data_IF_575834940172
#
_entry.id   IF_575834940172
#
_cell.length_a   1.000
_cell.length_b   1.000
_cell.length_c   1.000
_cell.angle_alpha   90.00
_cell.angle_beta   90.00
_cell.angle_gamma   90.00
#
_symmetry.space_group_name_H-M   'P 1'
#
loop_
_entity.id
_entity.type
_entity.pdbx_description
1 polymer ?
#
# COMPACT_ATOMS: atom_id res chain seq x y z
N UNK A 1 13.56 0.98 5.77
CA UNK A 1 12.01 1.68 5.84
C UNK A 1 11.22 1.01 5.26
N UNK A 2 11.32 0.00 4.60
CA UNK A 2 10.32 -0.72 4.14
C UNK A 2 9.80 -2.21 4.69
N UNK A 3 10.51 -2.85 5.56
CA UNK A 3 10.57 -3.97 6.37
C UNK A 3 9.17 -3.40 7.49
N UNK A 4 8.85 -2.35 7.96
CA UNK A 4 7.78 -2.05 9.17
C UNK A 4 6.36 -2.40 8.61
N UNK A 5 5.61 -2.38 7.49
CA UNK A 5 4.40 -2.65 7.18
C UNK A 5 4.09 -4.22 7.02
N UNK A 6 4.88 -4.92 7.03
CA UNK A 6 5.00 -6.51 6.51
C UNK A 6 4.87 -7.31 8.00
N UNK A 7 5.85 -6.42 8.97
CA UNK A 7 5.75 -6.76 10.47
C UNK A 7 4.64 -6.65 11.23
N UNK A 8 3.64 -5.76 10.93
CA UNK A 8 2.69 -5.57 11.35
C UNK A 8 1.48 -6.67 11.18
N UNK A 9 1.34 -7.06 10.14
CA UNK A 9 0.78 -8.30 9.53
C UNK A 9 0.52 -9.61 10.55
N UNK A 10 2.07 -9.92 10.47
CA UNK A 10 2.57 -11.10 10.94
C UNK A 10 2.83 -10.75 12.27
N UNK A 11 2.27 -9.75 12.89
CA UNK A 11 2.34 -9.45 14.47
C UNK A 11 0.72 -9.65 14.84
N UNK A 12 -0.20 -9.25 14.17
CA UNK A 12 -1.28 -8.84 13.99
C UNK A 12 -1.78 -10.72 14.06
N UNK A 13 -1.46 -11.42 13.00
CA UNK A 13 -1.66 -12.93 13.03
C UNK A 13 -1.27 -13.55 14.14
N UNK A 14 0.14 -13.27 14.90
CA UNK A 14 0.63 -13.90 15.62
C UNK A 14 -0.43 -13.41 16.89
N UNK A 15 -0.83 -12.56 17.44
CA UNK A 15 -2.22 -12.06 18.30
C UNK A 15 -3.23 -12.67 17.89
N UNK A 16 -3.70 -13.30 16.87
CA UNK A 16 -4.74 -13.33 16.49
C UNK A 16 -6.18 -12.58 16.45
N UNK A 17 -5.31 -11.68 15.77
CA UNK A 17 -6.16 -10.25 15.92
C UNK A 17 -6.34 -9.63 14.41
N UNK A 18 -7.44 -8.81 13.60
CA UNK A 18 -7.40 -8.54 12.68
C UNK A 18 -6.61 -7.45 12.13
N UNK A 19 -5.92 -7.34 10.66
CA UNK A 19 -4.58 -6.20 10.65
C UNK A 19 -5.38 -5.43 10.81
N UNK A 20 -6.25 -4.78 10.41
CA UNK A 20 -6.70 -3.42 10.20
C UNK A 20 -6.76 -2.87 11.90
N UNK A 21 -7.95 -3.95 12.55
CA UNK A 21 -8.08 -3.20 13.91
C UNK A 21 -6.98 -3.52 15.10
N UNK A 22 -5.74 -4.08 14.91
CA UNK A 22 -4.67 -4.10 15.22
C UNK A 22 -3.86 -2.87 15.14
N UNK A 23 -4.05 -2.47 13.41
CA UNK A 23 -2.84 -1.09 13.19
C UNK A 23 -3.96 0.28 13.98
N UNK A 24 -5.24 0.09 13.93
CA UNK A 24 -6.04 1.24 14.87
C UNK A 24 -5.77 1.24 15.98
N UNK A 25 -5.71 0.69 16.94
CA UNK A 25 -5.65 0.00 18.07
C UNK A 25 -3.79 0.97 18.49
N UNK A 26 -3.01 0.68 17.74
CA UNK A 26 -1.16 1.19 17.74
C UNK A 26 -1.59 2.33 17.47
N UNK A 27 -2.17 2.85 16.62
CA UNK A 27 -2.38 4.21 16.44
C UNK A 27 -3.14 4.75 17.49
N UNK A 28 -3.80 4.46 18.12
CA UNK A 28 -4.48 5.43 19.37
C UNK A 28 -5.38 6.10 19.37
N UNK A 29 -5.84 6.90 19.96
CA UNK A 29 -6.89 7.91 19.85
C UNK A 29 -5.99 9.32 20.09
N UNK A 30 -5.21 9.69 20.08
CA UNK A 30 -4.32 11.36 20.13
C UNK A 30 -4.34 11.83 18.74
N UNK A 31 -5.06 12.67 18.65
CA UNK A 31 -4.84 13.43 17.30
C UNK A 31 -3.91 13.97 16.34
N UNK A 32 -2.51 13.97 17.10
CA UNK A 32 -1.35 14.13 16.72
C UNK A 32 -0.27 13.36 17.37
N UNK A 33 1.26 13.64 16.82
CA UNK A 33 2.30 12.95 17.34
C UNK A 33 3.33 14.06 16.93
N UNK A 34 4.08 14.87 17.93
CA UNK A 34 4.91 15.66 17.35
C UNK A 34 6.47 14.89 16.57
N UNK A 35 6.66 15.24 15.84
CA UNK A 35 7.98 14.75 15.10
C UNK A 35 9.42 14.37 16.20
N UNK A 36 9.74 13.54 16.36
CA UNK A 36 10.78 12.89 17.04
C UNK A 36 12.08 13.78 17.00
N UNK A 37 12.33 14.29 16.18
CA UNK A 37 13.81 15.47 16.03
C UNK A 37 13.01 16.92 16.72
N UNK A 38 11.97 17.06 16.62
CA UNK A 38 11.12 18.65 16.99
C UNK A 38 11.12 19.52 16.02
N UNK A 39 11.39 18.63 14.69
CA UNK A 39 11.37 19.83 13.30
C UNK A 39 10.56 19.31 12.35
N UNK A 40 9.78 19.94 11.63
CA UNK A 40 8.75 19.69 10.89
C UNK A 40 7.11 19.41 11.33
N UNK A 41 6.35 18.94 10.34
CA UNK A 41 5.13 19.10 10.41
C UNK A 41 4.79 17.87 11.97
N UNK A 42 3.55 18.02 12.67
CA UNK A 42 3.17 17.16 13.47
C UNK A 42 2.51 15.99 12.23
N UNK A 43 2.80 14.42 13.02
CA UNK A 43 2.03 13.28 12.30
C UNK A 43 0.59 13.42 12.76
N UNK A 44 -0.60 13.52 11.90
CA UNK A 44 -1.73 13.54 12.63
C UNK A 44 -2.33 12.40 12.57
N UNK A 45 -2.46 11.29 13.27
CA UNK A 45 -3.25 10.33 13.51
C UNK A 45 -4.66 10.08 13.38
N UNK A 46 -5.16 11.32 13.32
CA UNK A 46 -6.74 11.06 12.71
C UNK A 46 -6.53 11.13 11.36
N UNK A 47 -5.94 11.56 10.35
CA UNK A 47 -5.87 11.22 9.26
C UNK A 47 -5.65 9.84 8.89
N UNK A 48 -4.51 9.65 9.49
CA UNK A 48 -3.88 8.53 8.93
C UNK A 48 -5.21 7.15 9.51
N UNK A 49 -6.15 7.20 10.55
CA UNK A 49 -6.62 6.31 11.06
C UNK A 49 -7.87 6.49 9.69
N UNK A 50 -8.31 8.27 9.42
CA UNK A 50 -9.21 7.87 8.26
C UNK A 50 -9.34 7.45 7.22
N UNK A 51 -7.55 7.26 6.95
CA UNK A 51 -7.75 6.75 5.18
C UNK A 51 -7.71 5.37 5.38
N UNK A 52 -7.41 4.35 6.55
CA UNK A 52 -7.09 2.94 6.46
C UNK A 52 -8.39 2.55 6.72
N UNK A 53 -9.67 3.53 7.25
CA UNK A 53 -11.12 3.24 7.37
C UNK A 53 -11.61 3.22 6.63
N UNK A 54 -11.41 4.49 5.76
CA UNK A 54 -12.25 4.26 4.14
C UNK A 54 -11.21 2.72 3.28
N UNK A 55 -9.96 2.81 3.47
CA UNK A 55 -9.52 2.20 2.42
C UNK A 55 -10.22 0.76 2.78
N UNK A 56 -10.61 0.21 4.27
CA UNK A 56 -11.04 -1.07 4.13
C UNK A 56 -12.48 -0.98 4.11
N UNK A 57 -12.93 0.34 4.02
CA UNK A 57 -14.66 0.26 3.87
C UNK A 57 -14.81 -0.13 2.96
N UNK A 58 -14.07 0.51 1.26
CA UNK A 58 -14.02 0.49 0.22
C UNK A 58 -13.77 -0.98 -0.44
N UNK A 59 -12.57 -1.48 0.08
CA UNK A 59 -12.21 -2.61 -0.29
C UNK A 59 -13.37 -3.76 0.29
N UNK A 60 -14.14 -3.66 0.97
CA UNK A 60 -15.40 -4.18 1.66
C UNK A 60 -14.12 -5.48 2.56
N UNK A 61 -13.40 -4.96 3.68
CA UNK A 61 -12.63 -5.87 4.46
C UNK A 61 -13.51 -6.23 5.66
N UNK A 62 -13.26 -7.32 6.22
CA UNK A 62 -14.05 -8.22 6.68
C UNK A 62 -15.20 -9.01 6.16
N UNK A 63 -15.35 -9.21 4.73
CA UNK A 63 -16.36 -9.82 4.17
C UNK A 63 -15.34 -11.34 3.55
N UNK A 64 -16.10 -12.35 4.08
CA UNK A 64 -15.64 -13.52 3.33
C UNK A 64 -15.35 -13.59 2.02
N UNK A 65 -13.97 -14.15 1.48
CA UNK A 65 -13.41 -14.07 0.46
C UNK A 65 -13.39 -15.67 0.08
N UNK A 66 -13.68 -16.15 -1.55
CA UNK A 66 -13.57 -17.54 -1.37
C UNK A 66 -12.08 -18.35 -1.13
N UNK A 67 -11.76 -19.68 -1.38
CA UNK A 67 -10.60 -20.76 -0.52
C UNK A 67 -10.18 -20.23 -1.71
N UNK A 68 -8.47 -19.63 -1.88
CA UNK A 68 -7.51 -19.34 -2.51
C UNK A 68 -7.02 -17.61 -2.76
N UNK A 69 -8.23 -17.00 -2.03
CA UNK A 69 -8.16 -15.19 -2.68
C UNK A 69 -7.79 -14.81 -1.11
N UNK A 70 -7.04 -13.70 -0.61
CA UNK A 70 -7.01 -13.06 -0.24
C UNK A 70 -6.85 -11.65 0.15
N UNK A 71 -7.08 -10.87 1.30
CA UNK A 71 -6.84 -9.07 0.99
C UNK A 71 -5.58 -9.24 2.11
N UNK A 72 -4.61 -7.96 1.75
CA UNK A 72 -3.75 -7.11 2.67
C UNK A 72 -3.89 -5.79 2.78
N UNK A 73 -3.88 -5.04 4.03
CA UNK A 73 -4.14 -3.58 4.06
C UNK A 73 -2.49 -3.36 4.74
N UNK A 74 -2.57 -2.37 3.91
CA UNK A 74 -1.32 -1.35 4.86
C UNK A 74 -1.40 -0.05 4.52
N UNK A 75 -0.51 1.03 5.02
CA UNK A 75 -0.68 2.41 5.00
C UNK A 75 0.73 2.93 5.35
N UNK A 76 0.84 4.29 4.55
CA UNK A 76 2.28 4.59 4.08
C UNK A 76 1.57 6.17 4.96
N UNK A 77 2.75 6.85 5.56
CA UNK A 77 2.85 8.20 5.60
C UNK A 77 4.60 8.82 4.79
N UNK A 78 4.48 9.49 4.00
CA UNK A 78 5.42 10.40 3.63
C UNK A 78 4.98 11.66 2.70
N UNK A 79 5.90 12.65 2.61
CA UNK A 79 6.11 14.22 2.53
C UNK A 79 4.49 14.80 2.92
N UNK A 80 4.13 14.71 4.56
CA UNK A 80 2.75 15.19 4.43
C UNK A 80 1.71 14.66 4.19
N UNK A 81 1.83 13.44 2.73
CA UNK A 81 0.79 12.64 2.63
C UNK A 81 0.47 11.33 3.59
N UNK A 82 -0.80 11.13 3.82
CA UNK A 82 -1.33 10.05 4.04
C UNK A 82 -1.85 8.72 3.50
N UNK A 83 -1.75 7.54 3.08
CA UNK A 83 -2.35 6.33 1.73
C UNK A 83 -2.33 5.58 3.18
N UNK A 84 -3.45 4.84 2.88
CA UNK A 84 -3.88 3.37 3.05
C UNK A 84 -3.89 2.50 1.33
N UNK A 85 -3.68 1.43 1.34
CA UNK A 85 -4.01 0.24 0.27
C UNK A 85 -4.75 -1.18 0.80
N UNK A 86 -5.94 -1.21 0.12
CA UNK A 86 -6.18 -2.55 0.36
C UNK A 86 -5.66 -3.27 -1.45
N UNK A 87 -4.78 -4.64 -1.34
CA UNK A 87 -5.06 -5.51 -2.20
C UNK A 87 -5.61 -6.56 -2.15
N UNK A 88 -6.28 -6.85 -3.30
CA UNK A 88 -6.88 -8.57 -3.07
C UNK A 88 -6.38 -8.96 -4.13
N UNK A 89 -5.78 -10.25 -3.56
CA UNK A 89 -5.03 -11.57 -4.35
C UNK A 89 -6.29 -12.58 -4.68
N UNK A 90 -5.71 -13.14 -5.78
CA UNK A 90 -5.80 -14.66 -6.00
C UNK A 90 -4.75 -15.45 -5.77
N UNK A 91 -4.09 -16.67 -5.01
CA UNK A 91 -3.34 -17.99 -5.44
C UNK A 91 -3.49 -18.75 -6.10
N UNK A 92 -3.17 -18.93 -6.87
CA UNK A 92 -3.73 -20.71 -7.85
C UNK A 92 -3.10 -21.94 -6.73
N UNK A 93 -3.55 -22.98 -7.32
CA UNK A 93 -3.26 -24.11 -6.49
C UNK A 93 -1.82 -24.53 -6.92
N UNK A 94 -0.46 -24.08 -7.83
CA UNK A 94 0.73 -24.08 -8.12
C UNK A 94 1.41 -22.87 -7.25
N UNK A 95 0.89 -21.64 -6.68
CA UNK A 95 1.36 -21.42 -6.04
C UNK A 95 1.23 -19.54 -6.96
N UNK A 96 0.83 -19.83 -8.46
CA UNK A 96 1.01 -18.85 -8.77
C UNK A 96 0.15 -17.56 -8.07
N UNK A 97 0.70 -16.59 -7.68
CA UNK A 97 -0.22 -15.20 -7.33
C UNK A 97 -0.36 -13.89 -8.66
N UNK A 98 -1.99 -13.61 -8.78
CA UNK A 98 -2.67 -12.38 -9.05
C UNK A 98 -2.49 -11.90 -7.98
N UNK A 99 -2.59 -10.15 -8.90
CA UNK A 99 -3.55 -9.07 -8.00
C UNK A 99 -4.58 -8.52 -8.53
N UNK A 100 -5.48 -9.27 -7.82
CA UNK A 100 -6.73 -8.71 -8.66
C UNK A 100 -7.60 -7.29 -8.48
N UNK A 101 -7.08 -6.41 -7.89
CA UNK A 101 -7.60 -5.32 -7.33
C UNK A 101 -7.18 -4.63 -6.14
N UNK A 102 -6.76 -3.57 -6.70
CA UNK A 102 -6.07 -2.68 -5.36
C UNK A 102 -7.18 -1.31 -5.52
N UNK A 103 -7.25 -1.21 -3.78
CA UNK A 103 -7.96 -0.10 -3.43
C UNK A 103 -7.37 0.71 -3.00
N UNK A 104 -6.86 2.50 -3.32
CA UNK A 104 -6.07 3.32 -2.26
C UNK A 104 -6.80 4.18 -2.36
N UNK A 105 -6.72 4.70 -0.90
CA UNK A 105 -7.11 6.03 0.01
C UNK A 105 -5.94 6.46 0.23
N UNK A 106 -5.92 8.07 -0.66
CA UNK A 106 -4.99 8.86 0.29
C UNK A 106 -5.58 10.59 0.34
N UNK A 107 -5.12 10.95 1.67
CA UNK A 107 -5.34 12.11 1.92
C UNK A 107 -3.60 13.11 1.71
N UNK A 108 -3.87 13.68 0.54
CA UNK A 108 -2.62 14.94 0.41
C UNK A 108 -3.32 16.18 0.44
N UNK A 109 -3.95 16.75 1.13
CA UNK A 109 -4.77 17.66 1.71
C UNK A 109 -6.09 18.29 0.84
N UNK A 110 -6.46 19.38 1.19
CA UNK A 110 -8.30 19.82 0.44
C UNK A 110 -8.02 20.42 -1.21
N UNK A 111 -6.82 20.55 -1.25
CA UNK A 111 -6.99 21.37 -3.17
C UNK A 111 -6.34 20.02 -3.72
N UNK A 112 -6.84 19.93 -4.98
CA UNK A 112 -6.37 18.69 -6.01
C UNK A 112 -6.45 19.47 -6.90
N UNK A 113 -5.36 20.15 -8.05
CA UNK A 113 -5.65 20.99 -8.77
C UNK A 113 -5.75 20.06 -10.25
N UNK A 114 -5.61 18.69 -10.25
CA UNK A 114 -5.09 18.44 -11.51
C UNK A 114 -6.04 16.94 -11.10
N UNK A 115 -7.25 16.62 -10.88
CA UNK A 115 -7.82 15.33 -10.74
C UNK A 115 -6.74 13.85 -11.02
N UNK A 116 -7.48 13.70 -12.59
CA UNK A 116 -7.07 13.00 -13.21
C UNK A 116 -5.38 12.75 -13.35
N UNK A 117 -4.64 13.67 -13.08
CA UNK A 117 -3.29 13.63 -13.40
C UNK A 117 -2.78 12.98 -11.73
N UNK A 118 -3.79 13.08 -10.75
CA UNK A 118 -3.15 12.64 -9.48
C UNK A 118 -3.62 11.26 -9.39
N UNK A 119 -5.13 10.88 -9.93
CA UNK A 119 -5.18 9.63 -10.26
C UNK A 119 -4.80 8.55 -11.20
N UNK A 120 -3.71 9.17 -12.23
CA UNK A 120 -3.06 8.63 -12.67
C UNK A 120 -1.53 8.68 -12.03
N UNK A 121 -1.04 9.24 -11.38
CA UNK A 121 0.00 8.91 -10.85
C UNK A 121 -0.22 8.12 -9.20
N UNK A 122 -1.06 7.39 -8.66
CA UNK A 122 -1.15 6.72 -7.56
C UNK A 122 -1.62 5.51 -8.63
N UNK A 123 -2.42 5.24 -9.92
CA UNK A 123 -2.34 4.26 -10.76
C UNK A 123 -0.94 3.42 -10.78
N UNK A 124 -0.65 4.30 -11.41
CA UNK A 124 1.50 4.18 -11.89
C UNK A 124 2.21 3.49 -10.85
N UNK A 125 2.19 4.51 -9.49
CA UNK A 125 3.32 3.76 -8.55
C UNK A 125 2.49 2.45 -8.21
N UNK A 126 0.87 1.82 -8.08
CA UNK A 126 0.72 0.64 -8.03
C UNK A 126 1.60 -0.13 -9.00
N UNK A 127 1.21 0.15 -10.11
CA UNK A 127 1.82 -0.54 -11.13
C UNK A 127 3.24 -1.08 -11.11
N UNK A 128 3.95 0.37 -10.81
CA UNK A 128 5.71 0.48 -10.44
C UNK A 128 5.99 -0.54 -9.15
N UNK A 129 5.01 -0.61 -7.63
CA UNK A 129 5.70 -1.03 -7.29
C UNK A 129 5.37 -2.89 -7.06
N UNK A 130 4.32 -3.15 -7.67
CA UNK A 130 4.07 -4.37 -8.30
C UNK A 130 5.37 -5.18 -9.69
N UNK A 131 5.62 -4.19 -10.22
CA UNK A 131 6.84 -4.28 -10.59
C UNK A 131 7.97 -4.72 -9.95
N UNK A 132 8.27 -4.06 -8.75
CA UNK A 132 9.11 -3.84 -8.40
C UNK A 132 8.89 -4.85 -7.19
N UNK A 133 8.22 -5.42 -6.88
CA UNK A 133 7.62 -6.77 -5.87
C UNK A 133 8.65 -8.19 -6.81
N UNK A 134 7.80 -8.28 -8.13
CA UNK A 134 7.55 -9.83 -8.77
C UNK A 134 8.31 -9.95 -10.01
N UNK A 135 9.33 -8.59 -10.41
CA UNK A 135 10.08 -8.99 -11.63
C UNK A 135 11.63 -8.37 -10.69
N UNK A 136 12.04 -7.13 -10.33
CA UNK A 136 13.05 -6.63 -9.84
C UNK A 136 14.06 -7.47 -9.18
N UNK A 137 14.84 -8.00 -9.95
CA UNK A 137 16.03 -8.23 -9.34
C UNK A 137 17.43 -7.95 -10.29
N UNK A 138 18.21 -7.97 -8.91
CA UNK A 138 19.80 -7.38 -9.26
C UNK A 138 20.28 -8.15 -8.60
N UNK A 139 21.28 -8.78 -9.02
CA UNK A 139 22.48 -9.90 -8.74
C UNK A 139 23.78 -9.27 -9.04
N UNK A 140 24.62 -9.76 -7.67
CA UNK A 140 25.92 -8.60 -7.42
C UNK A 140 27.16 -9.97 -7.92
N UNK A 141 27.41 -9.50 -8.81
CA UNK A 141 28.74 -10.74 -8.66
C UNK A 141 30.11 -10.12 -8.86
N UNK A 142 31.10 -10.29 -7.92
CA UNK A 142 32.67 -9.43 -8.25
C UNK A 142 32.59 -7.95 -8.03
N UNK A 143 31.10 -7.70 -7.11
CA UNK A 143 31.42 -6.02 -6.78
C UNK A 143 30.50 -5.47 -8.01
N UNK A 144 29.58 -5.85 -8.85
CA UNK A 144 29.21 -5.29 -9.91
C UNK A 144 27.91 -6.22 -10.19
N UNK A 145 26.75 -5.09 -10.59
CA UNK A 145 25.32 -5.68 -11.24
C UNK A 145 25.90 -6.00 -12.56
N UNK A 146 24.97 -7.55 -12.32
CA UNK A 146 24.69 -8.47 -13.58
C UNK A 146 24.02 -7.87 -14.67
N UNK A 147 22.62 -7.35 -14.35
CA UNK A 147 21.55 -6.68 -15.13
C UNK A 147 22.34 -5.36 -15.60
N UNK A 148 22.56 -5.52 -17.18
CA UNK A 148 22.91 -4.13 -18.11
C UNK A 148 22.06 -3.71 -18.35
N UNK A 149 20.99 -4.34 -18.82
CA UNK A 149 19.76 -3.13 -19.09
C UNK A 149 18.61 -3.99 -19.17
N UNK A 150 17.25 -3.36 -19.81
CA UNK A 150 16.00 -3.75 -19.54
C UNK A 150 15.47 -5.33 -20.18
N UNK A 151 16.50 -5.88 -21.04
CA UNK A 151 16.38 -6.96 -21.73
C UNK A 151 16.62 -8.22 -20.01
N UNK A 152 17.49 -7.93 -19.37
CA UNK A 152 17.73 -8.40 -17.84
C UNK A 152 17.14 -8.06 -16.80
N UNK A 153 16.52 -6.96 -16.53
CA UNK A 153 15.76 -6.60 -15.88
C UNK A 153 14.32 -6.31 -16.36
N UNK A 154 13.75 -7.07 -15.92
CA UNK A 154 12.26 -7.19 -16.25
C UNK A 154 11.54 -6.00 -16.01
N UNK A 155 10.60 -5.58 -16.68
CA UNK A 155 9.61 -4.21 -16.12
C UNK A 155 8.05 -5.15 -16.39
N UNK A 156 7.37 -4.94 -15.08
CA UNK A 156 5.94 -5.03 -15.35
C UNK A 156 5.05 -5.07 -16.23
N UNK A 157 4.48 -6.35 -17.36
CA UNK A 157 3.63 -5.33 -18.37
C UNK A 157 2.31 -5.34 -17.84
N UNK A 158 1.54 -4.95 -19.10
CA UNK A 158 0.10 -4.00 -18.93
C UNK A 158 -0.77 -5.42 -18.44
N UNK A 159 0.03 -6.43 -19.44
CA UNK A 159 -1.49 -7.97 -18.81
C UNK A 159 -1.36 -8.50 -17.65
N UNK A 160 0.29 -7.98 -16.74
CA UNK A 160 0.49 -8.63 -15.64
C UNK A 160 -0.17 -7.44 -14.37
N UNK A 161 -0.86 -6.43 -14.94
CA UNK A 161 -1.18 -5.24 -13.80
C UNK A 161 -2.13 -5.85 -13.14
N UNK A 162 -3.41 -4.99 -11.85
CA UNK A 162 -4.14 -5.43 -11.57
C UNK A 162 -5.11 -4.93 -12.66
N UNK A 163 -6.68 -5.67 -12.79
CA UNK A 163 -7.24 -5.10 -13.49
C UNK A 163 -8.01 -4.32 -13.06
N UNK A 164 -8.34 -3.97 -12.23
CA UNK A 164 -8.97 -2.74 -10.63
C UNK A 164 -7.76 -2.13 -10.00
N UNK A 165 -7.53 -0.84 -10.30
CA UNK A 165 -7.04 0.16 -9.02
C UNK A 165 -7.89 1.10 -8.98
N UNK A 166 -8.23 1.10 -7.77
CA UNK A 166 -9.30 2.14 -7.45
C UNK A 166 -8.81 3.27 -6.65
N UNK A 167 -8.87 4.61 -6.97
CA UNK A 167 -8.23 5.24 -5.84
C UNK A 167 -9.54 6.45 -5.43
N UNK A 168 -8.97 7.28 -4.52
CA UNK A 168 -9.88 7.80 -3.80
C UNK A 168 -9.31 8.96 -2.87
N UNK A 169 -9.48 9.65 -2.97
CA UNK A 169 -8.73 10.96 -2.22
C UNK A 169 -9.67 11.47 -1.71
N UNK A 170 -9.13 11.70 0.07
CA UNK A 170 -9.52 12.27 1.08
C UNK A 170 -9.84 13.98 1.04
N UNK A 171 -10.67 14.37 1.14
CA UNK A 171 -10.89 16.28 1.04
C UNK A 171 -10.70 16.60 2.77
N UNK A 172 -9.41 17.13 3.07
CA UNK A 172 -9.31 17.37 4.47
C UNK A 172 -8.68 19.00 4.12
N UNK A 173 -9.51 20.01 5.01
CA UNK A 173 -9.23 21.15 4.95
C UNK A 173 -8.06 21.74 5.51
#
# INVERSE_FOLDING_TARGET
HEAVPQKFDELAHAAGRDPLQFRLDLLGQQDTVPPSDGRGAPYHVGRMRAVLQEAAKRAGWGTPLPKGRGRGIAFQFSHRGYVAQVAEVTVSREGELKVDRVTVVTDIGGQIVNLSGAENQVQGSVIDALGTLMHAQLDIEGGRIVQSNFGEYPLIRLAESPPRIDVHFMKTD
#
